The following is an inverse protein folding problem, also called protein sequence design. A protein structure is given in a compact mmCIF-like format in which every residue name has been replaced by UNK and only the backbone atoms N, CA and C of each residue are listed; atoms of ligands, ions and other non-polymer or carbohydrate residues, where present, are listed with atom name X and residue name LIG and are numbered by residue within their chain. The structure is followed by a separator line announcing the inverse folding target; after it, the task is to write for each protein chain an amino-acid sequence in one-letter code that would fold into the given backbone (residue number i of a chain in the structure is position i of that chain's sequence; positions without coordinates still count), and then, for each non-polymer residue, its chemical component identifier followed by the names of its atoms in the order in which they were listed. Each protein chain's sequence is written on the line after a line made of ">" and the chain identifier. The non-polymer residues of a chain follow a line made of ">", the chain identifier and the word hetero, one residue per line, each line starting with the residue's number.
data_IF_653628338533
#
_entry.id   IF_653628338533
#
_cell.length_a   1.000
_cell.length_b   1.000
_cell.length_c   1.000
_cell.angle_alpha   90.00
_cell.angle_beta   90.00
_cell.angle_gamma   90.00
#
_symmetry.space_group_name_H-M   'P 1'
#
loop_
_entity.id
_entity.type
_entity.pdbx_description
1 polymer ?
#
# COMPACT_ATOMS: atom_id res chain seq x y z
N UNK A 1 8.66 -1.14 12.59
CA UNK A 1 8.33 0.98 12.42
C UNK A 1 9.35 0.82 11.22
N UNK A 2 10.91 0.63 11.53
CA UNK A 2 12.06 1.01 10.91
C UNK A 2 11.45 1.20 9.08
N UNK A 3 10.39 0.29 8.45
CA UNK A 3 10.40 -0.72 6.83
C UNK A 3 9.32 -0.02 6.39
N UNK A 4 8.50 0.46 7.51
CA UNK A 4 6.93 0.86 6.98
C UNK A 4 5.94 0.07 6.45
N UNK A 5 6.00 -1.48 7.09
CA UNK A 5 5.20 -2.40 6.94
C UNK A 5 4.24 -2.27 7.45
N UNK A 6 3.02 -2.45 6.84
CA UNK A 6 1.40 -2.65 6.81
C UNK A 6 1.51 -3.73 7.48
N UNK A 7 0.47 -4.06 8.01
CA UNK A 7 0.16 -5.28 8.78
C UNK A 7 -1.77 -5.30 8.90
N UNK A 8 -2.09 -6.50 7.97
CA UNK A 8 -3.27 -6.61 8.51
C UNK A 8 -3.65 -8.32 8.60
N UNK A 9 -4.53 -8.21 9.07
CA UNK A 9 -5.38 -9.92 9.89
C UNK A 9 -6.86 -10.19 9.01
N UNK A 10 -6.85 -11.42 8.91
CA UNK A 10 -8.19 -12.03 8.59
C UNK A 10 -8.70 -13.57 9.61
N UNK A 11 -9.61 -13.95 9.21
CA UNK A 11 -10.01 -15.04 10.32
C UNK A 11 -9.35 -15.89 10.08
N UNK A 12 -8.48 -16.40 8.88
CA UNK A 12 -7.46 -17.71 8.29
C UNK A 12 -6.07 -16.87 8.27
N UNK A 13 -5.46 -16.05 8.95
CA UNK A 13 -4.12 -15.69 9.67
C UNK A 13 -3.93 -14.04 8.96
N UNK A 14 -2.34 -13.76 8.82
CA UNK A 14 -1.75 -12.41 8.69
C UNK A 14 -1.58 -11.86 7.27
N UNK A 15 -1.25 -10.52 6.78
CA UNK A 15 -0.54 -9.92 5.80
C UNK A 15 -0.16 -9.31 5.81
N UNK A 16 1.43 -8.85 5.27
CA UNK A 16 2.38 -7.82 5.51
C UNK A 16 2.47 -7.41 4.05
N UNK A 17 1.96 -6.08 4.19
CA UNK A 17 2.09 -5.42 2.80
C UNK A 17 3.12 -3.93 2.70
N UNK A 18 4.05 -3.77 1.26
CA UNK A 18 4.26 -2.14 1.52
C UNK A 18 4.16 -2.30 0.06
N UNK A 19 4.17 -0.91 -0.86
CA UNK A 19 4.02 -0.30 -1.61
C UNK A 19 4.71 0.55 -1.83
N UNK A 20 5.93 0.55 -2.76
CA UNK A 20 7.16 1.26 -3.83
C UNK A 20 6.75 2.99 -3.95
N UNK A 21 7.09 3.64 -4.12
CA UNK A 21 6.56 5.33 -4.86
C UNK A 21 6.51 4.69 -5.98
N UNK A 22 6.06 5.91 -6.97
CA UNK A 22 6.04 4.89 -8.72
C UNK A 22 7.24 4.70 -9.16
N UNK A 23 7.68 4.00 -9.88
CA UNK A 23 8.83 3.52 -10.80
C UNK A 23 8.86 4.49 -11.60
N UNK A 24 8.69 5.46 -12.25
CA UNK A 24 8.49 6.11 -13.16
C UNK A 24 8.25 7.90 -12.64
N UNK A 25 9.05 8.92 -13.63
CA UNK A 25 8.62 10.15 -13.18
C UNK A 25 7.08 10.73 -13.25
N UNK A 26 6.36 10.29 -14.20
CA UNK A 26 4.89 9.98 -14.19
C UNK A 26 4.27 9.08 -12.84
N UNK A 27 3.60 9.50 -12.20
CA UNK A 27 2.81 8.72 -10.93
C UNK A 27 1.67 7.52 -11.19
N UNK A 28 1.77 6.70 -12.85
CA UNK A 28 1.03 5.71 -13.32
C UNK A 28 1.40 4.39 -12.72
N UNK A 29 2.78 4.00 -12.11
CA UNK A 29 3.04 2.55 -12.20
C UNK A 29 3.73 2.43 -10.62
N UNK A 30 3.56 1.93 -9.50
CA UNK A 30 4.35 1.27 -8.69
C UNK A 30 4.04 0.10 -8.46
N UNK A 31 4.79 -0.79 -7.38
CA UNK A 31 4.77 -1.74 -6.73
C UNK A 31 4.52 -2.12 -5.57
N UNK A 32 3.27 -3.68 -5.32
CA UNK A 32 2.99 -3.49 -4.19
C UNK A 32 4.37 -5.24 -3.60
N UNK A 33 4.47 -5.10 -3.09
CA UNK A 33 5.37 -6.45 -2.35
C UNK A 33 4.55 -7.09 -1.07
N UNK A 34 3.54 -7.94 -0.86
CA UNK A 34 3.35 -9.04 -0.01
C UNK A 34 3.58 -10.33 0.03
N UNK A 35 3.53 -10.32 1.30
CA UNK A 35 3.24 -11.83 1.88
C UNK A 35 2.14 -12.44 2.97
N UNK A 36 1.98 -13.07 2.36
CA UNK A 36 0.51 -13.76 3.05
C UNK A 36 1.01 -15.38 4.02
N UNK A 37 0.43 -15.07 5.12
CA UNK A 37 0.78 -16.42 6.32
C UNK A 37 -1.30 -16.77 6.72
N UNK A 38 -1.77 -17.76 5.66
CA UNK A 38 -2.88 -18.66 6.01
C UNK A 38 -4.12 -17.11 5.39
N UNK A 39 -3.80 -15.70 5.18
CA UNK A 39 -4.82 -14.75 5.35
C UNK A 39 -5.63 -15.08 3.50
N UNK A 40 -6.25 -14.68 3.48
CA UNK A 40 -7.16 -14.80 2.21
C UNK A 40 -7.42 -13.68 1.45
N UNK A 41 -7.65 -12.73 2.62
CA UNK A 41 -8.10 -11.17 2.00
C UNK A 41 -7.28 -10.50 1.53
N UNK A 42 -7.60 -9.24 0.80
CA UNK A 42 -7.04 -8.31 0.34
C UNK A 42 -6.19 -7.36 1.02
N UNK A 43 -6.46 -7.30 2.37
CA UNK A 43 -6.09 -6.21 3.48
C UNK A 43 -6.86 -4.93 2.92
N UNK A 44 -7.98 -4.66 3.15
CA UNK A 44 -8.79 -3.49 2.94
C UNK A 44 -8.52 -2.52 3.30
N UNK A 45 -7.91 -2.65 5.23
CA UNK A 45 -7.60 -1.48 5.45
C UNK A 45 -6.42 -0.36 5.19
N UNK A 46 -5.29 -1.66 4.63
CA UNK A 46 -3.77 -0.95 3.91
C UNK A 46 -4.07 -0.42 2.62
N UNK A 47 -5.24 -0.58 1.82
CA UNK A 47 -5.73 0.19 0.60
C UNK A 47 -5.95 1.86 0.66
N UNK A 48 -6.87 1.73 1.50
CA UNK A 48 -6.98 2.91 2.39
C UNK A 48 -6.25 4.02 2.35
N UNK A 49 -4.86 3.73 3.24
CA UNK A 49 -4.16 4.24 3.65
C UNK A 49 -3.04 4.32 2.55
N UNK A 50 -2.59 3.53 1.18
CA UNK A 50 -2.43 3.97 0.22
C UNK A 50 -2.94 5.27 -0.68
N UNK A 51 -4.33 4.93 -1.01
CA UNK A 51 -5.12 5.78 -1.67
C UNK A 51 -4.72 7.43 -0.70
N UNK A 52 -4.65 7.38 0.14
CA UNK A 52 -4.58 8.73 0.77
C UNK A 52 -2.94 9.24 0.94
N UNK A 53 -2.44 8.45 0.68
CA UNK A 53 -1.06 8.77 0.62
C UNK A 53 -0.35 9.26 -0.96
N UNK A 54 -1.12 8.81 -1.83
CA UNK A 54 -1.51 8.56 -3.31
C UNK A 54 -1.94 10.40 -3.51
N UNK A 55 -2.86 10.40 -2.91
CA UNK A 55 -3.49 11.81 -3.18
C UNK A 55 -3.12 12.86 -3.06
N UNK A 56 -2.11 12.73 -1.31
CA UNK A 56 -1.61 13.71 -0.86
C UNK A 56 -0.40 14.14 -1.75
N UNK A 57 0.43 13.19 -2.48
CA UNK A 57 1.33 13.12 -3.53
C UNK A 57 0.85 13.71 -4.67
N UNK A 58 -0.50 13.60 -5.27
CA UNK A 58 -0.71 14.22 -6.10
C UNK A 58 -1.32 15.94 -5.97
N UNK A 59 -1.93 15.64 -5.04
CA UNK A 59 -1.89 17.49 -4.43
C UNK A 59 -0.72 18.19 -4.02
N UNK A 60 0.46 17.76 -3.72
CA UNK A 60 1.59 17.97 -3.54
C UNK A 60 1.88 18.72 -4.97
N UNK A 61 1.81 17.71 -6.11
CA UNK A 61 2.33 17.84 -7.97
C UNK A 61 1.19 18.68 -8.27
N UNK A 62 0.52 19.08 -7.45
CA UNK A 62 -0.84 20.18 -8.37
C UNK A 62 -1.42 19.47 -9.59
N UNK A 63 -1.93 18.13 -9.39
CA UNK A 63 -2.42 17.27 -10.33
C UNK A 63 -4.05 16.90 -9.85
N UNK A 64 -4.47 17.61 -8.81
CA UNK A 64 -6.06 17.14 -8.16
C UNK A 64 -6.68 17.94 -8.75
#
# INVERSE_FOLDING_TARGET
>A
KRLNILIDRDEDGYLLQIFTKPVQDRPTVFFEIIQRKGAKSFGKGNFKALFEAIEREQAIRGTL
#
